data_IF_736927558171
#
_entry.id   IF_736927558171
#
_cell.length_a   1.000
_cell.length_b   1.000
_cell.length_c   1.000
_cell.angle_alpha   90.00
_cell.angle_beta   90.00
_cell.angle_gamma   90.00
#
_symmetry.space_group_name_H-M   'P 1'
#
loop_
_entity.id
_entity.type
_entity.pdbx_description
1 polymer ?
#
# COMPACT_ATOMS: atom_id res chain seq x y z
N UNK A 1 -33.96 -34.64 13.87
CA UNK A 1 -34.13 -33.98 13.22
C UNK A 1 -33.52 -32.33 13.15
N UNK A 2 -32.47 -32.35 14.28
CA UNK A 2 -31.99 -31.33 14.78
C UNK A 2 -30.51 -30.80 13.92
N UNK A 3 -29.69 -31.80 12.99
CA UNK A 3 -28.23 -31.51 13.23
C UNK A 3 -28.83 -30.23 11.43
N UNK A 4 -29.43 -31.19 10.71
CA UNK A 4 -29.56 -30.15 9.25
C UNK A 4 -29.88 -28.94 9.64
N UNK A 5 -30.72 -28.68 10.57
CA UNK A 5 -31.04 -26.69 10.44
C UNK A 5 -29.89 -26.14 11.31
N UNK A 6 -28.86 -26.99 12.22
CA UNK A 6 -27.87 -26.43 12.81
C UNK A 6 -26.58 -26.18 11.81
N UNK A 7 -26.28 -26.79 10.62
CA UNK A 7 -25.48 -26.71 9.71
C UNK A 7 -26.20 -25.73 8.68
N UNK A 8 -27.20 -25.46 8.43
CA UNK A 8 -27.74 -24.18 7.28
C UNK A 8 -27.77 -23.22 8.18
N UNK A 9 -27.86 -23.09 9.50
CA UNK A 9 -27.55 -21.53 10.38
C UNK A 9 -26.44 -21.48 10.09
N UNK A 10 -24.96 -22.71 10.55
CA UNK A 10 -23.85 -22.12 10.45
C UNK A 10 -23.54 -21.78 8.91
N UNK A 11 -23.65 -22.19 7.95
CA UNK A 11 -23.28 -21.88 6.90
C UNK A 11 -23.62 -20.44 6.02
N UNK A 12 -24.95 -20.16 6.78
CA UNK A 12 -25.37 -19.00 6.53
C UNK A 12 -24.27 -17.51 7.55
N UNK A 13 -24.30 -18.17 8.76
CA UNK A 13 -23.86 -17.32 9.29
C UNK A 13 -22.42 -17.32 8.82
N UNK A 14 -21.32 -18.02 8.34
CA UNK A 14 -20.17 -18.17 7.74
C UNK A 14 -20.48 -17.05 6.41
N UNK A 15 -21.45 -17.08 5.18
CA UNK A 15 -21.40 -16.43 4.18
C UNK A 15 -22.03 -14.96 4.45
N UNK A 16 -22.88 -14.87 5.52
CA UNK A 16 -22.28 -13.47 6.16
C UNK A 16 -21.53 -12.88 6.73
N UNK A 17 -20.60 -13.24 7.30
CA UNK A 17 -19.57 -13.03 7.99
C UNK A 17 -18.24 -13.12 6.57
N UNK A 18 -18.45 -13.89 5.75
CA UNK A 18 -17.55 -13.73 4.56
C UNK A 18 -17.55 -12.38 3.67
N UNK A 19 -19.11 -11.99 3.51
CA UNK A 19 -20.01 -10.47 3.39
C UNK A 19 -19.59 -9.78 3.44
N UNK A 20 -19.57 -9.57 5.23
CA UNK A 20 -18.89 -8.69 5.67
C UNK A 20 -17.54 -8.24 5.31
N UNK A 21 -16.62 -9.37 5.29
CA UNK A 21 -15.21 -8.76 5.24
C UNK A 21 -14.89 -8.52 3.70
N UNK A 22 -15.89 -8.72 3.38
CA UNK A 22 -15.87 -8.17 1.52
C UNK A 22 -16.11 -6.67 1.48
N UNK A 23 -16.72 -6.22 2.39
CA UNK A 23 -17.87 -4.69 2.99
C UNK A 23 -16.64 -3.63 3.18
N UNK A 24 -15.89 -4.21 4.12
CA UNK A 24 -15.15 -3.60 5.32
C UNK A 24 -14.00 -2.84 4.60
N UNK A 25 -13.83 -3.02 3.26
CA UNK A 25 -12.66 -3.06 2.45
C UNK A 25 -11.49 -3.42 2.03
N UNK A 26 -10.77 -3.59 3.73
CA UNK A 26 -9.73 -3.91 4.37
C UNK A 26 -9.49 -5.12 3.37
N UNK A 27 -10.37 -6.12 3.23
CA UNK A 27 -9.95 -7.50 2.43
C UNK A 27 -10.06 -7.44 1.36
N UNK A 28 -11.04 -6.23 0.27
CA UNK A 28 -10.83 -6.26 -1.02
C UNK A 28 -9.65 -5.32 -1.14
N UNK A 29 -9.11 -4.51 -0.63
CA UNK A 29 -7.99 -4.32 -0.40
C UNK A 29 -6.68 -4.83 -0.59
N UNK A 30 -6.51 -5.82 0.41
CA UNK A 30 -5.26 -6.74 0.31
C UNK A 30 -5.44 -7.79 -1.03
N UNK A 31 -6.65 -8.38 -1.40
CA UNK A 31 -6.63 -8.71 -2.65
C UNK A 31 -6.42 -8.07 -3.82
N UNK A 32 -6.79 -6.94 -3.81
CA UNK A 32 -6.52 -5.80 -5.57
C UNK A 32 -4.92 -5.84 -5.38
N UNK A 33 -4.38 -5.30 -4.18
CA UNK A 33 -2.47 -4.98 -4.08
C UNK A 33 -1.87 -6.18 -3.80
N UNK A 34 -2.29 -7.74 -4.17
CA UNK A 34 -1.53 -8.76 -4.06
C UNK A 34 -0.56 -8.50 -2.80
N UNK A 35 -1.29 -8.46 -1.75
CA UNK A 35 -0.33 -8.52 -0.20
C UNK A 35 0.35 -7.34 0.08
N UNK A 36 0.61 -6.46 -0.78
CA UNK A 36 1.37 -5.05 0.03
C UNK A 36 0.28 -4.08 0.05
N UNK A 37 -0.43 -3.77 1.06
CA UNK A 37 -0.92 -2.22 1.33
C UNK A 37 -0.47 -1.26 0.95
N UNK A 38 -1.37 -0.45 0.06
CA UNK A 38 -0.82 1.16 -0.17
C UNK A 38 0.08 1.46 1.55
N UNK A 39 0.88 2.18 1.58
CA UNK A 39 1.49 2.69 2.89
C UNK A 39 0.47 4.15 3.44
N UNK A 40 -0.14 3.71 4.73
CA UNK A 40 -1.03 4.37 5.25
C UNK A 40 -0.24 5.86 5.55
N UNK A 41 0.07 7.03 5.04
CA UNK A 41 0.44 8.50 5.03
C UNK A 41 -0.57 9.26 5.84
N UNK A 42 -0.22 10.17 6.71
CA UNK A 42 -0.91 11.01 7.67
C UNK A 42 -0.61 11.96 6.85
N UNK A 43 -1.61 12.26 6.04
CA UNK A 43 -1.93 13.56 4.79
C UNK A 43 -2.29 15.13 5.80
N UNK A 44 -2.80 14.79 7.18
CA UNK A 44 -3.71 15.91 7.65
C UNK A 44 -2.36 17.27 8.30
N UNK A 45 -1.26 16.83 8.67
CA UNK A 45 -0.08 17.58 8.89
C UNK A 45 0.65 17.76 7.43
N UNK A 46 0.30 17.36 5.89
CA UNK A 46 1.27 18.25 4.68
C UNK A 46 0.40 19.34 4.45
N UNK A 47 1.46 19.93 3.52
CA UNK A 47 0.85 21.30 2.67
C UNK A 47 -0.31 20.59 1.96
N UNK A 48 -1.39 20.99 1.46
CA UNK A 48 -2.36 21.10 1.02
C UNK A 48 -2.31 20.59 -0.65
N UNK A 49 -1.13 20.79 -1.23
CA UNK A 49 -0.60 20.59 -2.73
C UNK A 49 -0.02 19.45 -2.62
N UNK A 50 0.48 19.27 -1.73
CA UNK A 50 1.49 17.67 -1.55
C UNK A 50 0.59 16.64 -1.14
N UNK A 51 -0.54 16.80 -0.18
CA UNK A 51 -1.17 15.99 -0.22
C UNK A 51 -2.20 15.59 -1.29
N UNK A 52 -2.66 16.38 -1.99
CA UNK A 52 -3.51 16.51 -3.50
C UNK A 52 -2.30 15.50 -4.36
N UNK A 53 -1.09 15.89 -4.29
CA UNK A 53 -0.50 15.04 -5.05
C UNK A 53 -0.40 13.89 -4.71
N UNK A 54 0.18 13.40 -3.10
CA UNK A 54 0.06 11.93 -2.83
C UNK A 54 -1.01 11.35 -3.31
N UNK A 55 -2.11 11.84 -2.82
CA UNK A 55 -3.94 11.26 -3.02
C UNK A 55 -3.84 10.86 -4.67
N UNK A 56 -3.81 11.87 -5.52
CA UNK A 56 -3.46 11.85 -7.19
C UNK A 56 -2.36 10.39 -7.41
N UNK A 57 -1.30 10.26 -6.69
CA UNK A 57 -0.73 9.24 -7.19
C UNK A 57 -1.38 7.61 -6.85
N UNK A 58 -1.65 8.00 -5.72
CA UNK A 58 -2.73 6.66 -4.59
C UNK A 58 -3.88 6.56 -5.61
N UNK A 59 -4.37 7.32 -5.96
CA UNK A 59 -5.63 6.44 -7.23
C UNK A 59 -5.04 6.00 -8.35
N UNK A 60 -3.58 6.79 -9.12
CA UNK A 60 -3.83 5.44 -10.15
C UNK A 60 -3.08 4.33 -9.89
N UNK A 61 -2.41 4.39 -8.71
CA UNK A 61 -2.38 2.99 -7.93
C UNK A 61 -4.03 1.66 -8.04
N UNK A 62 -4.87 2.85 -7.23
CA UNK A 62 -6.01 2.14 -7.39
C UNK A 62 -5.95 1.27 -8.81
N UNK A 63 -5.90 2.84 -9.55
CA UNK A 63 -6.85 2.15 -10.66
C UNK A 63 -5.59 1.47 -11.31
N UNK A 64 -4.26 1.27 -11.49
CA UNK A 64 -3.56 0.09 -11.89
C UNK A 64 -2.56 -0.94 -10.98
N UNK A 65 -3.04 -1.69 -9.96
CA UNK A 65 -1.99 -1.60 -8.87
C UNK A 65 -0.82 -2.70 -9.16
N UNK A 66 -0.56 -3.30 -10.38
CA UNK A 66 0.18 -4.05 -11.28
C UNK A 66 0.85 -3.13 -11.93
N UNK A 67 1.08 -1.56 -12.13
CA UNK A 67 1.73 -0.74 -12.92
C UNK A 67 3.24 -0.68 -12.05
N UNK A 68 3.84 -1.16 -12.22
CA UNK A 68 5.96 -0.59 -11.72
C UNK A 68 5.65 0.64 -12.00
N UNK A 69 5.64 1.34 -12.65
CA UNK A 69 5.18 3.12 -13.20
C UNK A 69 4.37 3.79 -12.09
N UNK A 70 3.09 2.99 -11.88
CA UNK A 70 2.08 4.05 -10.85
C UNK A 70 2.97 3.91 -9.39
N UNK A 71 3.52 2.88 -9.22
CA UNK A 71 3.95 2.42 -7.88
C UNK A 71 5.42 3.19 -7.98
N UNK A 72 6.15 3.56 -8.78
CA UNK A 72 7.71 4.24 -8.59
C UNK A 72 7.02 5.40 -8.58
N UNK A 73 5.52 6.05 -9.22
CA UNK A 73 5.95 7.56 -8.95
C UNK A 73 4.83 7.82 -7.56
N UNK A 74 4.51 7.07 -7.67
CA UNK A 74 3.55 7.50 -6.04
C UNK A 74 5.17 7.19 -5.09
N UNK A 75 6.35 6.58 -5.39
CA UNK A 75 7.43 6.44 -4.11
C UNK A 75 7.88 7.62 -4.68
N UNK A 76 8.12 8.00 -5.75
CA UNK A 76 8.88 9.65 -6.06
C UNK A 76 8.25 10.72 -5.23
N UNK A 77 7.06 10.64 -5.41
CA UNK A 77 6.41 12.17 -4.92
C UNK A 77 6.38 11.99 -3.33
N UNK A 78 6.54 10.70 -2.68
CA UNK A 78 6.97 10.17 -1.43
C UNK A 78 7.99 10.89 -0.87
N UNK A 79 9.39 10.21 -1.65
CA UNK A 79 10.50 10.44 -1.27
C UNK A 79 10.76 11.82 -1.24
N UNK A 80 10.84 12.90 -2.24
CA UNK A 80 10.66 14.24 -2.85
C UNK A 80 10.16 14.78 -1.34
N UNK A 81 9.22 14.53 -0.61
CA UNK A 81 8.80 15.01 0.68
C UNK A 81 9.02 14.57 2.14
N UNK A 82 10.04 13.86 1.83
CA UNK A 82 10.88 13.26 2.79
C UNK A 82 10.15 12.05 3.40
N UNK A 83 9.22 11.36 2.99
CA UNK A 83 8.11 10.61 3.87
C UNK A 83 8.83 9.13 3.18
N UNK A 84 10.72 8.72 3.43
CA UNK A 84 11.21 7.87 3.07
C UNK A 84 10.63 6.23 3.52
N UNK A 85 10.43 6.22 4.69
CA UNK A 85 9.54 4.91 5.17
C UNK A 85 8.79 4.08 3.79
N UNK A 86 6.96 4.64 3.90
CA UNK A 86 6.29 4.58 2.62
C UNK A 86 7.06 4.81 1.22
N UNK A 87 8.11 5.68 1.04
CA UNK A 87 8.46 5.91 -0.75
C UNK A 87 9.20 4.11 -0.27
N UNK A 88 9.85 3.78 0.01
CA UNK A 88 10.97 2.64 0.31
C UNK A 88 10.06 1.43 0.01
N UNK A 89 8.65 1.43 0.44
CA UNK A 89 7.57 0.48 0.81
C UNK A 89 7.06 0.00 -1.26
N UNK A 90 7.15 1.85 -1.56
CA UNK A 90 6.34 1.64 -2.97
C UNK A 90 7.82 1.27 -4.05
N UNK A 91 9.16 1.87 -3.65
CA UNK A 91 10.09 1.13 -4.85
C UNK A 91 10.30 -0.40 -4.51
N UNK A 92 10.19 -0.90 -3.50
CA UNK A 92 10.28 -2.20 -3.55
C UNK A 92 9.14 -2.75 -4.50
N UNK A 93 7.85 -2.30 -4.28
CA UNK A 93 6.87 -3.11 -5.19
C UNK A 93 7.03 -3.16 -6.43
N UNK A 94 7.27 -1.58 -6.86
CA UNK A 94 7.92 -1.03 -8.60
C UNK A 94 8.79 -2.16 -8.88
N UNK A 95 9.52 -2.38 -8.04
CA UNK A 95 10.80 -3.82 -8.16
C UNK A 95 10.40 -4.97 -8.43
N UNK A 96 9.51 -5.57 -8.02
CA UNK A 96 8.83 -6.66 -7.43
C UNK A 96 8.25 -7.33 -8.79
N UNK A 97 7.34 -5.87 -9.30
CA UNK A 97 6.30 -5.48 -10.39
C UNK A 97 7.25 -5.40 -11.61
N UNK A 98 8.46 -5.08 -12.27
CA UNK A 98 9.19 -4.99 -12.98
C UNK A 98 10.58 -4.61 -12.38
N UNK A 99 11.15 -6.21 -12.64
CA UNK A 99 12.49 -6.22 -12.16
C UNK A 99 13.84 -6.03 -12.65
N UNK A 100 13.09 -5.87 -14.20
CA UNK A 100 13.81 -5.47 -15.64
C UNK A 100 14.41 -3.70 -15.57
N UNK A 101 13.71 -2.93 -14.69
CA UNK A 101 13.74 -1.47 -14.61
C UNK A 101 14.88 -1.12 -13.64
N UNK A 102 15.47 -0.89 -13.86
CA UNK A 102 16.71 -0.96 -12.97
C UNK A 102 16.97 0.54 -12.32
N UNK A 103 15.81 1.66 -12.60
CA UNK A 103 15.54 2.47 -11.83
C UNK A 103 15.32 2.57 -10.21
N UNK A 104 13.98 1.61 -10.27
CA UNK A 104 13.50 1.17 -8.56
C UNK A 104 14.22 0.48 -8.08
N UNK A 105 15.12 -0.39 -8.16
CA UNK A 105 16.22 -1.07 -7.09
C UNK A 105 16.98 0.24 -6.72
N UNK A 106 17.69 0.94 -8.04
CA UNK A 106 18.05 1.95 -7.40
C UNK A 106 17.97 3.05 -6.41
N UNK A 107 16.75 3.84 -6.79
CA UNK A 107 16.11 4.52 -6.08
C UNK A 107 15.72 4.35 -4.63
N UNK A 108 15.09 2.58 -4.68
CA UNK A 108 15.28 2.28 -3.42
C UNK A 108 16.20 2.10 -2.07
N UNK A 109 17.24 1.72 -3.18
CA UNK A 109 18.78 1.89 -2.35
C UNK A 109 19.14 2.98 -1.68
N UNK A 110 18.79 4.29 -2.89
CA UNK A 110 19.36 5.55 -2.03
C UNK A 110 17.85 5.62 -0.98
N UNK A 111 17.21 5.49 -1.16
CA UNK A 111 15.96 6.02 -0.31
C UNK A 111 16.10 5.10 1.40
N UNK A 112 16.97 4.11 1.32
CA UNK A 112 16.68 3.23 2.35
C UNK A 112 18.03 4.44 3.32
N UNK A 113 19.46 4.25 2.69
CA UNK A 113 20.16 4.63 2.94
C UNK A 113 20.05 6.37 3.89
N UNK A 114 19.27 6.83 3.62
CA UNK A 114 19.04 8.46 3.83
C UNK A 114 18.22 8.11 4.16
N UNK A 115 16.85 7.25 4.93
CA UNK A 115 15.84 6.95 5.80
C UNK A 115 16.47 6.27 7.19
N UNK A 116 17.43 5.14 7.13
CA UNK A 116 17.96 5.07 8.03
C UNK A 116 19.30 6.29 8.85
N UNK A 117 19.76 7.11 8.31
CA UNK A 117 20.60 7.96 8.33
C UNK A 117 19.43 9.10 9.59
N UNK A 118 18.45 9.22 8.87
CA UNK A 118 17.26 10.08 9.82
C UNK A 118 17.27 9.33 10.70
N UNK A 119 16.53 7.95 10.63
CA UNK A 119 16.16 7.34 11.87
C UNK A 119 17.48 7.57 12.99
N UNK A 120 18.50 7.33 12.76
CA UNK A 120 19.60 7.46 13.60
C UNK A 120 19.46 8.63 14.05
N UNK A 121 19.33 9.62 13.56
CA UNK A 121 19.74 11.33 13.82
C UNK A 121 17.94 11.37 15.20
N UNK A 122 17.50 10.66 14.85
CA UNK A 122 15.98 10.74 15.95
C UNK A 122 16.35 10.17 16.81
N UNK A 123 16.98 9.35 17.22
CA UNK A 123 17.09 8.00 18.56
C UNK A 123 18.29 8.83 19.49
N UNK A 124 18.59 9.71 18.98
CA UNK A 124 19.67 10.29 20.19
C UNK A 124 19.07 11.31 20.48
#
# INVERSE_FOLDING_TARGET
>A
MTGRRRATFLISLLLVAAGIFLVDGEGWRAFKFGGHPIPLIDLEELHHDVATRITFRQQQVDLDPSSAEAWGRLAIALDIHDLKEPALICYRKAETLDGSELRWPYFAGICAEIGDRQQALLSC
#
